data_IF_060323211910
#
_entry.id   IF_060323211910
#
_cell.length_a   1.000
_cell.length_b   1.000
_cell.length_c   1.000
_cell.angle_alpha   90.00
_cell.angle_beta   90.00
_cell.angle_gamma   90.00
#
_symmetry.space_group_name_H-M   'P 1'
#
loop_
_entity.id
_entity.type
_entity.pdbx_description
1 polymer ?
#
# COMPACT_ATOMS: atom_id res chain seq x y z
N UNK A 1 15.36 14.20 -22.09
CA UNK A 1 15.55 13.34 -21.84
C UNK A 1 14.15 13.06 -21.76
N UNK A 2 13.27 11.64 -21.82
CA UNK A 2 11.41 12.02 -21.58
C UNK A 2 11.54 10.71 -20.28
N UNK A 3 10.32 11.02 -19.38
CA UNK A 3 10.18 10.23 -18.07
C UNK A 3 10.15 8.54 -18.60
N UNK A 4 9.99 8.29 -19.46
CA UNK A 4 9.74 6.85 -19.98
C UNK A 4 10.90 6.20 -20.04
N UNK A 5 12.07 6.94 -20.54
CA UNK A 5 13.70 6.27 -20.34
C UNK A 5 13.99 6.21 -18.91
N UNK A 6 13.69 7.08 -18.13
CA UNK A 6 14.14 7.18 -17.09
C UNK A 6 13.22 6.14 -16.63
N UNK A 7 12.08 5.64 -16.18
CA UNK A 7 11.15 4.89 -15.99
C UNK A 7 11.48 3.17 -16.03
N UNK A 8 11.83 3.12 -17.56
CA UNK A 8 12.55 1.87 -18.26
C UNK A 8 13.61 1.16 -17.41
N UNK A 9 14.68 2.68 -17.32
CA UNK A 9 16.03 2.44 -16.73
C UNK A 9 15.85 1.68 -15.07
N UNK A 10 15.00 2.25 -14.08
CA UNK A 10 14.64 2.78 -12.92
C UNK A 10 14.49 0.55 -12.73
N UNK A 11 13.30 0.16 -13.69
CA UNK A 11 12.68 -0.81 -14.11
C UNK A 11 13.89 -1.86 -14.08
N UNK A 12 14.44 -1.80 -15.08
CA UNK A 12 15.42 -2.85 -15.86
C UNK A 12 16.31 -2.81 -14.66
N UNK A 13 17.00 -1.64 -13.68
CA UNK A 13 17.99 -1.87 -12.70
C UNK A 13 17.00 -2.57 -11.44
N UNK A 14 15.97 -2.81 -11.38
CA UNK A 14 15.43 -2.99 -10.32
C UNK A 14 14.91 -4.47 -10.36
N UNK A 15 14.84 -5.12 -11.37
CA UNK A 15 14.48 -6.26 -11.51
C UNK A 15 15.91 -7.37 -11.92
N UNK A 16 16.91 -6.65 -12.38
CA UNK A 16 18.54 -7.59 -12.44
C UNK A 16 18.88 -7.59 -10.87
N UNK A 17 18.20 -6.64 -9.51
CA UNK A 17 18.74 -6.89 -8.54
C UNK A 17 18.19 -7.95 -7.49
N UNK A 18 19.11 -8.64 -7.13
CA UNK A 18 19.07 -9.40 -5.80
C UNK A 18 17.74 -9.32 -4.98
N UNK A 19 17.89 -7.85 -4.63
CA UNK A 19 16.40 -7.56 -3.30
C UNK A 19 15.34 -7.54 -4.04
N UNK A 20 14.75 -7.51 -5.44
CA UNK A 20 13.51 -7.79 -6.04
C UNK A 20 13.50 -8.96 -5.71
N UNK A 21 14.19 -10.31 -6.52
CA UNK A 21 13.80 -11.77 -5.77
C UNK A 21 13.46 -11.94 -4.75
N UNK A 22 14.21 -10.97 -3.71
CA UNK A 22 14.17 -11.45 -2.24
C UNK A 22 12.76 -10.63 -1.69
N UNK A 23 12.31 -9.80 -2.13
CA UNK A 23 10.90 -9.47 -1.62
C UNK A 23 9.64 -10.22 -2.46
N UNK A 24 10.09 -10.45 -3.52
CA UNK A 24 9.10 -11.53 -4.21
C UNK A 24 9.09 -13.11 -3.47
N UNK A 25 10.18 -13.28 -3.01
CA UNK A 25 9.94 -14.49 -2.16
C UNK A 25 9.43 -14.50 -1.13
N UNK A 26 10.09 -13.51 0.01
CA UNK A 26 9.19 -13.33 0.83
C UNK A 26 7.59 -13.13 0.77
N UNK A 27 7.08 -12.11 -0.04
CA UNK A 27 5.75 -12.05 -0.08
C UNK A 27 5.36 -13.08 -0.34
N UNK A 28 5.83 -13.88 -1.63
CA UNK A 28 5.10 -15.34 -1.86
C UNK A 28 5.04 -16.24 -0.76
N UNK A 29 6.40 -16.44 0.28
CA UNK A 29 6.42 -17.18 1.21
C UNK A 29 5.17 -17.01 2.49
N UNK A 30 5.39 -15.06 2.67
CA UNK A 30 4.51 -14.90 3.96
C UNK A 30 2.75 -14.95 3.43
N UNK A 31 2.69 -14.45 2.67
CA UNK A 31 1.15 -14.54 1.58
C UNK A 31 0.37 -15.83 1.89
N UNK A 32 1.60 -16.70 1.14
CA UNK A 32 1.02 -18.53 1.33
C UNK A 32 0.58 -19.06 2.39
N UNK A 33 1.83 -18.75 3.66
CA UNK A 33 1.55 -18.98 5.49
C UNK A 33 0.21 -18.04 5.78
N UNK A 34 0.12 -17.09 5.13
CA UNK A 34 -1.59 -16.76 5.91
C UNK A 34 -2.27 -17.60 5.28
N UNK A 35 -2.26 -18.39 4.27
CA UNK A 35 -3.23 -18.97 3.21
C UNK A 35 -3.72 -20.38 4.17
N UNK A 36 -2.39 -20.69 4.78
CA UNK A 36 -2.52 -22.07 5.87
C UNK A 36 -2.81 -21.77 7.03
N UNK A 37 -2.75 -20.62 7.57
CA UNK A 37 -3.41 -20.67 8.85
C UNK A 37 -4.61 -20.82 9.72
N UNK A 38 -5.82 -20.62 8.93
CA UNK A 38 -7.43 -20.86 8.64
C UNK A 38 -7.26 -22.50 8.99
N UNK A 39 -6.29 -23.06 8.29
CA UNK A 39 -6.77 -24.50 8.49
C UNK A 39 -5.98 -25.29 10.11
N UNK A 40 -5.14 -24.19 10.58
CA UNK A 40 -4.21 -24.78 11.75
C UNK A 40 -5.04 -24.73 12.62
N UNK A 41 -5.79 -23.54 12.53
CA UNK A 41 -6.72 -22.96 14.10
C UNK A 41 -8.08 -23.68 13.74
N UNK A 42 -8.48 -24.33 14.46
CA UNK A 42 -9.88 -24.71 14.77
C UNK A 42 -10.72 -23.66 14.86
N UNK A 43 -10.57 -22.64 15.51
CA UNK A 43 -11.34 -21.57 15.92
C UNK A 43 -11.60 -20.19 14.63
N UNK A 44 -10.74 -20.71 13.69
CA UNK A 44 -10.90 -19.94 12.57
C UNK A 44 -12.08 -20.36 11.35
N UNK A 45 -12.98 -19.69 10.39
CA UNK A 45 -13.81 -20.50 9.52
C UNK A 45 -12.12 -20.71 8.85
N UNK A 46 -12.34 -22.01 8.16
CA UNK A 46 -11.74 -22.77 7.10
C UNK A 46 -12.30 -22.33 5.58
N UNK A 47 -12.98 -20.71 5.39
CA UNK A 47 -13.54 -20.42 3.86
C UNK A 47 -12.10 -19.86 3.31
N UNK A 48 -12.10 -20.61 2.12
CA UNK A 48 -10.81 -19.32 1.09
C UNK A 48 -11.16 -18.20 0.88
N UNK A 49 -12.13 -17.63 1.41
CA UNK A 49 -12.52 -16.44 1.10
C UNK A 49 -12.36 -15.66 2.62
N UNK A 50 -12.04 -16.37 4.07
CA UNK A 50 -11.64 -15.81 4.84
C UNK A 50 -10.08 -15.89 5.23
N UNK A 51 -9.44 -16.90 4.41
CA UNK A 51 -7.96 -17.08 4.49
C UNK A 51 -7.27 -15.94 3.26
N UNK A 52 -7.98 -15.42 2.48
CA UNK A 52 -7.78 -14.59 1.53
C UNK A 52 -8.00 -12.94 2.55
N UNK A 53 -9.20 -12.61 3.00
CA UNK A 53 -8.97 -11.79 4.70
C UNK A 53 -8.10 -11.78 5.06
N UNK A 54 -7.53 -12.81 5.66
CA UNK A 54 -6.23 -12.69 6.20
C UNK A 54 -4.79 -12.60 6.03
N UNK A 55 -4.82 -13.00 4.46
CA UNK A 55 -3.79 -12.34 4.01
C UNK A 55 -3.48 -11.13 3.61
N UNK A 56 -5.16 -10.64 3.18
CA UNK A 56 -5.06 -9.40 2.66
C UNK A 56 -4.71 -8.25 4.16
N UNK A 57 -4.71 -8.65 5.26
CA UNK A 57 -4.44 -7.87 6.85
C UNK A 57 -3.24 -8.31 6.79
N UNK A 58 -2.64 -9.46 6.55
CA UNK A 58 -1.28 -9.31 6.63
C UNK A 58 -0.39 -8.47 5.83
N UNK A 59 -0.57 -8.70 4.11
CA UNK A 59 -0.25 -7.57 3.39
C UNK A 59 -0.76 -5.92 3.84
N UNK A 60 -1.68 -5.79 4.08
CA UNK A 60 -1.41 -4.47 4.70
C UNK A 60 -0.71 -4.12 5.47
N UNK A 61 0.11 -4.27 6.04
CA UNK A 61 1.01 -4.68 7.22
C UNK A 61 2.38 -4.76 6.62
N UNK A 62 2.98 -5.26 6.02
CA UNK A 62 3.77 -5.62 4.77
C UNK A 62 4.25 -4.87 3.82
N UNK A 63 3.12 -4.74 2.73
CA UNK A 63 3.28 -4.09 1.70
C UNK A 63 3.87 -2.89 1.42
N UNK A 64 3.07 -1.53 3.13
CA UNK A 64 3.80 -0.42 2.91
C UNK A 64 5.85 -0.37 3.21
N UNK A 65 5.91 -1.77 4.12
CA UNK A 65 7.23 -1.12 4.77
C UNK A 65 8.08 -2.00 2.99
N UNK A 66 7.65 -3.09 1.76
CA UNK A 66 8.23 -2.75 0.36
C UNK A 66 8.37 -1.55 0.31
N UNK A 67 6.88 -0.95 0.16
CA UNK A 67 7.31 -0.07 -0.75
C UNK A 67 7.74 0.89 -0.89
N UNK A 68 8.00 1.39 0.84
CA UNK A 68 8.82 2.00 1.55
C UNK A 68 10.49 1.93 1.19
N UNK A 69 10.53 0.68 1.76
CA UNK A 69 12.17 0.08 1.53
C UNK A 69 12.41 0.21 -0.34
N UNK A 70 11.52 0.24 -1.39
CA UNK A 70 12.02 0.19 -2.62
C UNK A 70 12.00 1.64 -3.01
N UNK A 71 11.21 2.45 -2.69
CA UNK A 71 11.16 3.85 -3.16
C UNK A 71 11.92 4.98 -1.91
N UNK A 72 12.41 5.24 -1.12
CA UNK A 72 12.60 5.78 -0.52
C UNK A 72 14.09 6.55 -0.64
N UNK A 73 15.08 5.78 -0.99
CA UNK A 73 15.99 6.49 -1.13
C UNK A 73 15.84 6.67 -3.17
N UNK A 74 15.26 6.96 -3.57
CA UNK A 74 14.91 6.99 -5.16
C UNK A 74 15.50 8.51 -5.71
N UNK A 75 15.40 9.63 -4.61
CA UNK A 75 15.78 11.03 -5.19
C UNK A 75 16.77 10.76 -3.94
N UNK A 76 16.55 10.56 -2.62
CA UNK A 76 17.67 11.47 -1.28
C UNK A 76 19.13 10.82 -2.07
N UNK A 77 19.09 9.77 -2.48
CA UNK A 77 19.99 8.41 -2.46
C UNK A 77 21.18 9.31 -3.09
N UNK A 78 20.14 9.19 -4.62
CA UNK A 78 21.13 10.12 -5.92
C UNK A 78 21.29 11.41 -5.18
N UNK A 79 21.00 12.36 -4.71
CA UNK A 79 21.29 13.23 -4.06
C UNK A 79 22.29 13.50 -3.10
N UNK A 80 22.32 12.49 -1.90
CA UNK A 80 23.55 12.44 -1.24
C UNK A 80 24.87 12.18 -2.29
N UNK A 81 24.72 11.06 -3.40
CA UNK A 81 25.90 10.17 -3.90
C UNK A 81 26.30 11.52 -5.18
N UNK A 82 25.53 12.95 -4.80
CA UNK A 82 26.07 13.32 -6.43
C UNK A 82 25.66 13.31 -7.43
N UNK A 83 24.77 12.11 -7.47
CA UNK A 83 24.30 11.51 -9.49
C UNK A 83 23.37 12.05 -9.51
N UNK A 84 22.76 12.52 -9.38
CA UNK A 84 21.37 13.47 -9.72
C UNK A 84 21.98 14.67 -10.27
N UNK A 85 23.54 15.31 -10.14
CA UNK A 85 23.81 16.26 -10.76
C UNK A 85 24.03 15.99 -12.16
N UNK A 86 24.94 14.66 -12.77
CA UNK A 86 25.28 14.38 -13.96
C UNK A 86 23.68 13.75 -14.69
N UNK A 87 22.42 13.53 -13.98
CA UNK A 87 21.31 13.56 -14.48
C UNK A 87 20.94 14.54 -15.22
N UNK A 88 20.64 15.75 -14.20
CA UNK A 88 20.53 17.09 -14.55
C UNK A 88 21.01 17.90 -15.72
N UNK A 89 22.30 17.42 -15.57
CA UNK A 89 23.50 17.55 -16.68
C UNK A 89 22.62 17.68 -17.98
N UNK A 90 22.32 16.27 -18.21
CA UNK A 90 21.24 15.63 -19.39
C UNK A 90 20.11 16.56 -19.85
N UNK A 91 19.49 17.67 -19.33
CA UNK A 91 18.44 18.49 -19.26
C UNK A 91 17.08 17.82 -18.90
N UNK A 92 17.01 16.80 -18.19
CA UNK A 92 16.00 16.16 -18.01
C UNK A 92 14.94 16.90 -16.95
N UNK A 93 13.50 17.91 -16.95
CA UNK A 93 12.50 18.56 -16.47
C UNK A 93 13.11 17.46 -14.80
N UNK A 94 12.99 18.22 -14.07
CA UNK A 94 13.10 17.65 -12.44
C UNK A 94 11.33 17.30 -12.43
N UNK A 95 10.64 17.60 -12.88
CA UNK A 95 9.28 16.98 -13.15
C UNK A 95 9.06 15.08 -13.50
N UNK A 96 10.03 15.62 -14.53
CA UNK A 96 10.35 14.13 -15.39
C UNK A 96 10.78 13.38 -14.96
N UNK A 97 11.95 13.31 -13.86
CA UNK A 97 12.57 12.60 -12.51
C UNK A 97 11.77 11.99 -11.90
N UNK A 98 11.10 13.29 -10.83
CA UNK A 98 9.85 12.51 -10.30
C UNK A 98 9.12 11.32 -10.75
N UNK A 99 8.52 11.83 -12.03
CA UNK A 99 7.64 10.79 -12.96
C UNK A 99 7.67 9.44 -12.58
N UNK A 100 9.47 10.02 -13.74
CA UNK A 100 10.28 8.71 -13.77
C UNK A 100 10.52 7.48 -12.76
N UNK A 101 10.65 7.80 -12.10
CA UNK A 101 11.26 7.33 -10.58
C UNK A 101 9.91 6.85 -10.02
N UNK A 102 8.85 7.34 -9.93
CA UNK A 102 7.97 7.02 -9.45
C UNK A 102 7.42 5.98 -10.44
N UNK A 103 7.09 5.66 -11.48
CA UNK A 103 6.58 4.67 -12.49
C UNK A 103 7.41 3.56 -12.36
N UNK A 104 8.54 3.71 -12.31
CA UNK A 104 9.63 2.89 -12.39
C UNK A 104 9.42 2.06 -11.27
N UNK A 105 9.59 2.69 -10.44
CA UNK A 105 9.30 2.08 -8.38
C UNK A 105 8.08 1.31 -8.79
N UNK A 106 6.87 1.94 -8.68
CA UNK A 106 5.60 1.47 -9.28
C UNK A 106 5.33 0.31 -10.14
N UNK A 107 5.56 -0.06 -11.74
CA UNK A 107 6.07 -1.10 -11.79
C UNK A 107 6.73 -2.56 -11.38
N UNK A 108 8.32 -2.01 -10.48
CA UNK A 108 8.83 -2.47 -9.74
C UNK A 108 7.83 -3.43 -8.41
N UNK A 109 7.00 -2.61 -7.90
CA UNK A 109 6.82 -3.28 -6.18
C UNK A 109 5.02 -3.91 -7.58
N UNK A 110 4.59 -3.57 -8.11
CA UNK A 110 3.10 -4.13 -8.51
C UNK A 110 3.77 -4.96 -8.91
N UNK A 111 4.86 -5.78 -9.95
CA UNK A 111 5.32 -6.95 -10.55
C UNK A 111 5.64 -7.85 -9.54
N UNK A 112 6.40 -7.20 -8.39
CA UNK A 112 7.05 -8.24 -7.63
C UNK A 112 5.57 -8.93 -6.45
N UNK A 113 4.23 -7.69 -5.98
CA UNK A 113 3.13 -8.05 -5.21
C UNK A 113 2.51 -9.10 -6.34
N UNK A 114 2.25 -8.58 -7.52
CA UNK A 114 1.44 -9.64 -8.31
C UNK A 114 2.19 -10.94 -9.00
N UNK A 115 3.54 -11.16 -9.09
CA UNK A 115 4.17 -12.53 -9.24
C UNK A 115 3.83 -13.01 -7.43
N UNK A 116 3.77 -12.53 -6.28
CA UNK A 116 4.06 -13.07 -5.24
C UNK A 116 2.80 -13.87 -4.86
N UNK A 117 1.61 -12.54 -4.84
CA UNK A 117 0.18 -12.91 -4.55
C UNK A 117 0.02 -14.30 -5.60
N UNK A 118 0.06 -14.03 -6.94
CA UNK A 118 -0.79 -15.16 -8.10
C UNK A 118 0.24 -16.65 -7.37
N UNK A 119 2.10 -16.81 -7.21
CA UNK A 119 2.51 -18.15 -6.13
C UNK A 119 1.22 -18.45 -5.32
N UNK A 120 1.10 -17.21 -4.27
CA UNK A 120 0.39 -18.07 -3.16
C UNK A 120 -1.18 -18.55 -3.56
N UNK A 121 -1.81 -17.88 -4.72
CA UNK A 121 -3.08 -18.30 -5.22
C UNK A 121 -2.90 -19.87 -5.64
N UNK A 122 -1.69 -20.04 -6.58
CA UNK A 122 -1.63 -21.87 -6.88
C UNK A 122 -1.43 -22.09 -5.11
N UNK A 123 -0.88 -21.52 -4.32
CA UNK A 123 -1.03 -23.11 -2.85
C UNK A 123 -2.51 -22.93 -2.32
N UNK A 124 -3.09 -21.28 -2.16
CA UNK A 124 -4.72 -21.58 -2.44
C UNK A 124 -5.32 -22.53 -3.27
N UNK A 125 -5.32 -22.39 -4.41
CA UNK A 125 -5.74 -23.56 -4.96
C UNK A 125 -5.64 -25.05 -4.72
N UNK A 126 -4.30 -25.52 -4.59
CA UNK A 126 -3.90 -26.73 -3.95
C UNK A 126 -4.37 -26.97 -2.30
N UNK A 127 -4.54 -26.06 -2.04
CA UNK A 127 -4.89 -26.02 -0.39
C UNK A 127 -6.87 -26.62 -0.74
N UNK A 128 -7.27 -25.35 -0.90
CA UNK A 128 -9.13 -25.39 -0.63
C UNK A 128 -9.84 -25.83 -2.01
N UNK A 129 -8.99 -26.52 -2.92
CA UNK A 129 -9.57 -26.73 -4.12
C UNK A 129 -9.75 -25.84 -5.29
N UNK A 130 -10.73 -24.75 -4.76
CA UNK A 130 -10.66 -23.34 -5.99
C UNK A 130 -9.94 -21.99 -4.67
N UNK A 131 -10.09 -21.21 -5.86
CA UNK A 131 -9.86 -19.42 -5.75
C UNK A 131 -10.87 -18.98 -5.84
N UNK A 132 -11.84 -17.99 -5.42
CA UNK A 132 -13.03 -17.36 -5.94
C UNK A 132 -12.43 -16.11 -7.03
N UNK A 133 -12.05 -16.34 -8.00
CA UNK A 133 -11.33 -15.12 -9.13
C UNK A 133 -11.63 -13.79 -8.89
N UNK A 134 -13.09 -13.69 -8.92
CA UNK A 134 -13.24 -12.02 -8.33
C UNK A 134 -12.89 -11.40 -7.54
N UNK A 135 -13.14 -12.38 -6.36
CA UNK A 135 -12.31 -11.50 -4.90
C UNK A 135 -10.73 -11.66 -4.92
N UNK A 136 -10.15 -12.89 -5.35
CA UNK A 136 -8.87 -12.81 -5.56
C UNK A 136 -8.53 -11.55 -6.80
N UNK A 137 -8.76 -11.47 -7.13
CA UNK A 137 -8.45 -10.36 -8.35
C UNK A 137 -8.37 -9.01 -8.28
N UNK A 138 -9.76 -8.89 -7.20
CA UNK A 138 -10.18 -7.65 -6.49
C UNK A 138 -9.24 -7.32 -5.54
N UNK A 139 -8.53 -8.35 -4.73
CA UNK A 139 -7.50 -8.12 -3.70
C UNK A 139 -6.24 -7.60 -4.13
N UNK A 140 -5.77 -8.59 -5.37
CA UNK A 140 -4.56 -8.41 -5.74
C UNK A 140 -5.03 -6.95 -6.25
N UNK A 141 -5.63 -6.12 -7.41
CA UNK A 141 -5.35 -5.18 -7.44
C UNK A 141 -5.47 -3.84 -6.55
N UNK A 142 -6.07 -4.27 -5.11
CA UNK A 142 -6.19 -3.37 -4.00
C UNK A 142 -4.66 -3.53 -3.69
N UNK A 143 -4.32 -4.30 -3.45
CA UNK A 143 -2.93 -4.65 -2.87
C UNK A 143 -1.83 -3.99 -3.72
N UNK A 144 -1.35 -3.87 -4.94
CA UNK A 144 -1.11 -3.38 -5.86
C UNK A 144 -1.68 -1.58 -5.35
N UNK A 145 -2.60 -1.18 -5.70
CA UNK A 145 -2.30 -0.26 -5.47
C UNK A 145 -2.08 0.31 -4.09
N UNK A 146 -2.27 -0.34 -3.08
CA UNK A 146 -1.78 0.30 -1.94
C UNK A 146 -0.29 -0.14 -1.98
N UNK A 147 0.45 -0.75 -2.85
CA UNK A 147 1.82 -0.79 -2.87
C UNK A 147 2.12 0.56 -4.27
N UNK A 148 1.49 0.76 -4.92
CA UNK A 148 1.61 2.26 -5.51
C UNK A 148 1.37 3.36 -4.67
N UNK A 149 0.14 3.13 -3.60
CA UNK A 149 0.49 4.30 -2.46
C UNK A 149 1.47 4.93 -1.97
N UNK A 150 2.21 3.82 -0.97
CA UNK A 150 3.29 3.64 -0.50
C UNK A 150 4.44 4.36 -1.39
N UNK A 151 4.67 3.84 -2.60
CA UNK A 151 5.73 4.09 -3.60
C UNK A 151 5.56 5.95 -3.56
N UNK A 152 4.56 6.55 -3.89
CA UNK A 152 4.04 7.51 -4.10
C UNK A 152 4.54 8.41 -2.58
N UNK A 153 3.88 7.89 -1.35
CA UNK A 153 4.57 8.36 -0.37
C UNK A 153 5.85 8.66 -0.07
N UNK A 154 6.92 7.08 -0.43
CA UNK A 154 7.91 7.27 -0.76
C UNK A 154 8.96 7.91 -1.45
N UNK A 155 8.49 8.52 -2.41
CA UNK A 155 9.06 9.30 -3.27
C UNK A 155 8.99 10.96 -3.30
N UNK A 156 7.50 11.00 -2.41
CA UNK A 156 7.41 12.06 -1.73
C UNK A 156 8.37 12.68 -0.41
N UNK A 157 8.87 11.81 0.04
CA UNK A 157 9.71 12.03 1.07
C UNK A 157 10.90 12.36 0.59
N UNK A 158 11.27 11.33 -0.55
CA UNK A 158 12.49 11.23 -1.09
C UNK A 158 12.69 12.52 -1.63
N UNK A 159 12.16 13.02 -1.83
CA UNK A 159 11.67 14.22 -2.55
C UNK A 159 12.18 15.40 -1.78
N UNK A 160 11.31 15.59 -0.70
CA UNK A 160 11.66 16.48 0.22
C UNK A 160 13.02 16.46 1.32
N UNK A 161 13.83 15.52 1.26
CA UNK A 161 15.03 14.80 1.92
C UNK A 161 16.09 15.09 0.95
N UNK A 162 16.99 15.81 2.18
CA UNK A 162 18.57 16.14 1.62
C UNK A 162 19.62 15.12 1.89
N UNK A 163 19.36 14.07 2.49
CA UNK A 163 19.96 12.36 3.00
C UNK A 163 19.42 11.60 3.54
N UNK A 164 19.98 10.64 2.90
CA UNK A 164 19.25 9.12 2.88
C UNK A 164 18.80 8.87 4.55
N UNK A 165 19.88 9.31 5.55
CA UNK A 165 19.31 9.45 6.62
C UNK A 165 17.96 9.73 7.44
N UNK A 166 17.53 11.09 6.57
CA UNK A 166 16.45 11.95 7.15
C UNK A 166 15.57 11.14 6.12
N UNK A 167 15.77 10.65 4.96
CA UNK A 167 14.76 10.26 4.11
C UNK A 167 13.99 8.91 4.93
N UNK A 168 15.54 7.99 5.30
CA UNK A 168 14.97 6.98 5.70
C UNK A 168 13.83 6.89 7.63
N UNK A 169 14.62 7.68 8.23
CA UNK A 169 13.70 8.40 9.57
C UNK A 169 12.22 8.90 9.38
N UNK A 170 11.99 9.50 8.28
CA UNK A 170 10.72 10.16 7.48
C UNK A 170 9.77 9.15 6.77
N UNK A 171 10.62 7.84 6.23
CA UNK A 171 10.20 7.32 5.59
C UNK A 171 8.97 6.18 7.02
N UNK A 172 10.23 5.81 7.73
CA UNK A 172 9.91 4.80 8.89
C UNK A 172 8.55 5.33 9.53
N UNK A 173 8.62 7.12 10.08
CA UNK A 173 7.33 7.38 10.66
C UNK A 173 6.55 7.24 10.43
N UNK A 174 6.16 7.74 8.46
CA UNK A 174 5.11 7.78 8.11
C UNK A 174 4.48 5.98 8.02
N UNK A 175 4.91 5.29 7.50
CA UNK A 175 5.02 3.14 8.53
C UNK A 175 4.22 3.51 9.09
N UNK A 176 4.69 3.93 10.63
CA UNK A 176 4.48 3.65 11.81
C UNK A 176 3.20 4.76 12.18
N UNK A 177 2.92 6.03 11.55
CA UNK A 177 2.25 6.63 11.24
C UNK A 177 0.69 6.45 10.71
N UNK A 178 0.81 5.61 9.17
CA UNK A 178 -0.26 5.75 8.45
C UNK A 178 -0.27 4.24 7.86
N UNK A 179 0.60 3.07 8.32
CA UNK A 179 0.28 1.55 9.00
C UNK A 179 0.21 1.02 9.80
N UNK A 180 0.87 1.41 10.75
CA UNK A 180 0.65 0.74 11.85
C UNK A 180 0.21 1.26 12.75
N UNK A 181 -0.01 2.80 13.30
CA UNK A 181 -0.47 3.45 14.40
C UNK A 181 -2.04 4.04 14.25
N UNK A 182 -2.33 4.07 12.64
CA UNK A 182 -3.43 5.01 12.63
C UNK A 182 -4.78 4.17 13.00
N UNK A 183 -4.60 3.17 13.24
CA UNK A 183 -6.06 2.39 14.55
C UNK A 183 -6.31 3.24 15.41
N UNK A 184 -5.11 3.48 16.11
CA UNK A 184 -5.34 4.46 17.75
C UNK A 184 -6.14 5.30 17.39
N UNK A 185 -6.32 6.09 16.24
CA UNK A 185 -7.11 7.70 15.95
C UNK A 185 -8.40 7.35 15.85
N UNK A 186 -9.08 6.11 15.75
CA UNK A 186 -10.35 5.75 15.70
C UNK A 186 -11.02 5.81 16.85
N UNK A 187 -10.05 4.46 17.15
CA UNK A 187 -10.16 3.62 18.79
C UNK A 187 -10.40 5.16 19.92
N UNK A 188 -9.25 5.88 19.94
CA UNK A 188 -9.26 6.61 20.88
C UNK A 188 -10.59 7.86 20.62
N UNK A 189 -10.50 8.20 18.86
CA UNK A 189 -11.48 9.42 19.41
C UNK A 189 -12.97 8.43 19.90
N UNK A 190 -13.54 6.97 19.65
CA UNK A 190 -14.25 6.77 19.96
C UNK A 190 -14.26 6.49 21.51
N UNK A 191 -13.62 6.12 22.01
CA UNK A 191 -13.58 6.48 23.55
C UNK A 191 -13.56 7.51 24.57
N UNK A 192 -13.35 8.58 23.43
CA UNK A 192 -13.60 9.87 23.72
C UNK A 192 -14.71 10.25 23.92
N UNK A 193 -15.28 10.05 22.85
CA UNK A 193 -16.54 10.28 22.74
C UNK A 193 -17.75 9.04 23.51
N UNK A 194 -17.77 8.22 23.66
CA UNK A 194 -18.51 7.13 24.02
C UNK A 194 -18.02 6.31 25.26
N UNK A 195 -16.94 6.45 25.53
CA UNK A 195 -16.50 5.83 27.29
C UNK A 195 -15.86 4.53 27.21
N UNK A 196 -15.66 4.07 25.83
CA UNK A 196 -15.97 2.58 25.77
C UNK A 196 -14.78 2.25 24.22
N UNK A 197 -14.69 0.92 24.03
CA UNK A 197 -14.38 0.83 22.52
C UNK A 197 -15.80 0.66 21.76
N UNK A 198 -15.97 0.61 20.26
CA UNK A 198 -17.44 0.43 19.49
C UNK A 198 -17.25 -1.24 19.61
N UNK A 199 -18.97 -1.41 19.65
CA UNK A 199 -19.43 -2.41 19.68
C UNK A 199 -19.74 -3.61 18.69
N UNK A 200 -20.75 -4.13 18.67
CA UNK A 200 -21.64 -4.23 17.50
C UNK A 200 -21.84 -3.34 16.16
N UNK A 201 -21.70 -1.79 16.78
CA UNK A 201 -22.42 -0.95 16.06
C UNK A 201 -21.00 -0.30 15.95
N UNK A 202 -20.86 0.91 15.35
CA UNK A 202 -19.89 1.78 15.26
C UNK A 202 -20.34 3.02 14.14
N UNK A 203 -21.14 4.15 14.82
CA UNK A 203 -20.85 5.32 14.22
C UNK A 203 -20.13 6.02 12.55
N UNK A 204 -20.94 6.53 11.75
CA UNK A 204 -20.26 6.41 10.51
C UNK A 204 -18.91 6.97 10.62
N UNK A 205 -18.54 8.56 11.24
CA UNK A 205 -17.20 8.86 11.35
C UNK A 205 -16.48 8.12 11.96
N UNK A 206 -16.43 6.79 12.86
CA UNK A 206 -15.64 5.78 12.82
C UNK A 206 -15.62 5.05 11.69
N UNK A 207 -15.90 4.59 11.00
CA UNK A 207 -15.65 3.49 9.73
C UNK A 207 -14.85 4.47 9.02
N UNK A 208 -14.88 6.17 9.06
CA UNK A 208 -14.82 7.19 7.93
C UNK A 208 -12.97 6.92 8.28
N UNK A 209 -12.76 7.16 9.96
CA UNK A 209 -11.33 7.72 10.24
C UNK A 209 -10.78 6.45 10.33
N UNK A 210 -11.17 5.50 10.38
CA UNK A 210 -10.42 4.03 9.87
C UNK A 210 -10.28 3.78 8.30
N UNK A 211 -10.79 4.09 7.81
CA UNK A 211 -10.50 4.40 6.24
C UNK A 211 -9.71 5.50 5.71
N UNK A 212 -9.45 6.11 6.74
CA UNK A 212 -9.06 7.40 5.92
C UNK A 212 -7.19 7.29 5.87
N UNK A 213 -6.81 6.42 6.60
CA UNK A 213 -5.24 5.89 6.25
C UNK A 213 -5.19 5.04 4.77
N UNK A 214 -4.20 4.94 4.32
CA UNK A 214 -3.87 4.28 3.11
C UNK A 214 -3.80 3.21 3.35
N UNK A 215 -3.91 2.53 4.62
CA UNK A 215 -4.34 0.59 4.77
C UNK A 215 -5.64 0.38 5.37
N UNK A 216 -6.17 1.66 5.84
CA UNK A 216 -7.70 1.14 6.42
C UNK A 216 -8.51 1.63 5.11
N UNK A 217 -8.05 2.26 4.25
CA UNK A 217 -8.49 2.15 3.11
C UNK A 217 -8.70 1.29 2.01
N UNK A 218 -7.80 0.47 1.76
CA UNK A 218 -7.64 -0.80 1.61
C UNK A 218 -8.14 -1.38 1.77
N UNK A 219 -8.10 -2.14 3.37
CA UNK A 219 -8.67 -2.71 4.08
C UNK A 219 -10.08 -2.88 3.76
N UNK A 220 -11.09 -1.69 3.80
CA UNK A 220 -12.56 -1.28 3.71
C UNK A 220 -12.68 -1.44 2.06
N UNK A 221 -11.98 -1.51 1.21
CA UNK A 221 -11.84 -2.05 -0.02
C UNK A 221 -11.82 -3.22 -0.34
N UNK A 222 -11.12 -3.80 0.39
CA UNK A 222 -11.09 -5.74 0.69
C UNK A 222 -12.27 -6.14 0.97
N UNK A 223 -12.61 -5.64 2.18
CA UNK A 223 -14.21 -5.96 3.08
C UNK A 223 -15.47 -6.47 2.16
N UNK A 224 -15.30 -5.00 1.19
CA UNK A 224 -16.71 -5.15 0.54
C UNK A 224 -16.16 -5.70 -0.79
N UNK A 225 -15.02 -6.40 -1.35
CA UNK A 225 -14.62 -7.26 -2.75
C UNK A 225 -15.35 -8.69 -1.84
N UNK A 226 -14.50 -9.28 -0.79
CA UNK A 226 -15.01 -10.36 -0.30
C UNK A 226 -16.54 -10.70 0.12
N UNK A 227 -17.07 -9.35 0.75
CA UNK A 227 -18.58 -9.24 0.38
C UNK A 227 -18.94 -9.36 -0.65
N UNK A 228 -18.88 -8.49 -1.71
CA UNK A 228 -19.44 -9.09 -2.95
C UNK A 228 -19.12 -10.32 -3.62
N UNK A 229 -18.69 -10.88 -3.29
CA UNK A 229 -17.98 -12.67 -3.24
C UNK A 229 -19.54 -13.40 -2.89
N UNK A 230 -19.49 -13.04 -1.53
CA UNK A 230 -20.49 -14.14 -0.85
C UNK A 230 -20.98 -12.60 0.50
N UNK A 231 -21.76 -12.54 0.66
CA UNK A 231 -22.91 -11.25 1.78
C UNK A 231 -22.53 -11.94 3.12
N UNK A 232 -22.23 -13.43 3.32
CA UNK A 232 -22.00 -14.10 4.54
C UNK A 232 -21.18 -13.01 5.68
N UNK A 233 -19.87 -12.73 4.79
CA UNK A 233 -18.64 -11.93 5.21
C UNK A 233 -18.89 -10.42 5.61
N UNK A 234 -18.96 -9.82 6.14
CA UNK A 234 -19.16 -8.26 6.51
C UNK A 234 -18.25 -7.62 5.86
N UNK A 235 -18.81 -6.29 5.07
CA UNK A 235 -18.65 -5.31 4.43
C UNK A 235 -18.18 -3.91 5.28
N UNK A 236 -17.43 -3.17 5.18
CA UNK A 236 -16.89 -2.45 5.85
C UNK A 236 -18.10 -1.48 6.09
N UNK A 237 -18.90 -1.25 5.55
CA UNK A 237 -20.17 -0.46 6.16
C UNK A 237 -21.51 -1.49 6.85
N UNK A 238 -21.31 -3.04 6.80
CA UNK A 238 -22.04 -3.75 8.24
C UNK A 238 -22.13 -3.55 9.47
N UNK A 239 -20.77 -2.84 10.39
CA UNK A 239 -21.33 -2.95 11.41
C UNK A 239 -21.86 -0.84 11.80
N UNK A 240 -22.12 -0.09 10.43
CA UNK A 240 -22.87 1.07 10.68
C UNK A 240 -24.10 0.78 11.23
N UNK A 241 -24.43 1.67 12.45
CA UNK A 241 -26.32 1.97 12.82
C UNK A 241 -26.64 3.32 11.83
N UNK A 242 -27.91 2.51 11.00
CA UNK A 242 -27.97 3.70 10.16
C UNK A 242 -28.32 3.72 8.27
N UNK A 243 -28.46 4.36 7.65
CA UNK A 243 -28.33 4.49 6.24
C UNK A 243 -26.94 4.52 6.35
N UNK A 244 -26.35 4.40 5.42
CA UNK A 244 -24.77 4.40 4.67
C UNK A 244 -24.73 5.98 4.00
N UNK A 245 -23.70 6.77 4.69
CA UNK A 245 -23.32 8.07 3.75
C UNK A 245 -22.58 8.11 3.03
N UNK A 246 -22.46 8.98 2.07
CA UNK A 246 -21.74 9.04 1.46
C UNK A 246 -19.94 9.10 1.39
N UNK A 247 -19.41 9.39 2.39
CA UNK A 247 -18.25 9.45 2.52
C UNK A 247 -17.67 8.11 3.12
N UNK A 248 -18.66 7.23 3.06
CA UNK A 248 -18.15 5.69 3.98
C UNK A 248 -18.19 4.48 2.66
N UNK A 249 -18.85 5.02 1.62
CA UNK A 249 -18.98 4.33 0.68
C UNK A 249 -17.61 3.90 0.03
N UNK A 250 -17.32 2.96 -0.96
CA UNK A 250 -16.32 2.03 -1.30
C UNK A 250 -15.71 3.23 -2.55
N UNK A 251 -16.26 3.95 -2.94
CA UNK A 251 -15.45 4.74 -3.61
C UNK A 251 -15.16 6.18 -2.97
N UNK A 252 -15.34 6.22 -1.80
CA UNK A 252 -14.88 7.34 -1.18
C UNK A 252 -13.40 6.93 -0.38
N UNK A 253 -13.28 5.70 0.04
CA UNK A 253 -11.93 4.83 0.33
C UNK A 253 -11.26 4.41 -1.12
N UNK A 254 -11.95 4.71 -1.85
CA UNK A 254 -11.15 4.48 -3.44
C UNK A 254 -10.50 6.04 -3.32
N UNK A 255 -11.23 7.08 -3.66
CA UNK A 255 -10.65 8.50 -4.02
C UNK A 255 -9.96 8.44 -2.51
N UNK A 256 -9.70 8.15 -1.47
CA UNK A 256 -8.77 8.53 -0.28
C UNK A 256 -7.58 7.63 -1.02
N UNK A 257 -7.68 6.40 -1.04
CA UNK A 257 -6.56 5.47 -1.39
C UNK A 257 -5.77 6.59 -2.90
N UNK A 258 -6.37 6.62 -3.78
CA UNK A 258 -5.58 7.52 -4.90
C UNK A 258 -5.10 8.90 -3.85
N UNK A 259 -5.72 9.50 -3.15
CA UNK A 259 -5.10 10.89 -3.31
C UNK A 259 -4.06 10.62 -1.78
N UNK A 260 -3.89 9.61 -1.23
CA UNK A 260 -2.55 8.97 -0.93
C UNK A 260 -1.09 8.71 -1.61
N UNK A 261 -1.99 8.73 -3.05
CA UNK A 261 -1.23 8.28 -3.90
C UNK A 261 -0.24 9.49 -4.65
N UNK A 262 -1.54 10.81 -4.90
CA UNK A 262 -1.26 12.09 -5.71
C UNK A 262 -0.53 12.72 -4.57
N UNK A 263 -0.91 13.22 -3.77
CA UNK A 263 -0.97 14.17 -2.59
C UNK A 263 0.60 14.02 -2.24
N UNK A 264 1.16 13.55 -1.93
CA UNK A 264 2.49 13.24 -1.57
C UNK A 264 3.00 13.10 -2.18
N UNK A 265 3.29 12.70 -3.78
CA UNK A 265 3.82 12.86 -4.62
C UNK A 265 3.97 14.89 -5.52
N UNK A 266 2.91 15.09 -5.94
CA UNK A 266 2.57 16.42 -6.30
C UNK A 266 3.60 17.62 -5.47
N UNK A 267 3.49 17.50 -3.36
CA UNK A 267 3.66 17.50 -2.82
C UNK A 267 5.55 17.78 -2.78
N UNK A 268 5.96 16.48 -2.96
CA UNK A 268 7.45 16.58 -3.32
C UNK A 268 7.86 16.45 -4.11
N UNK A 269 7.49 16.76 -5.33
CA UNK A 269 7.77 17.26 -6.74
C UNK A 269 7.50 18.98 -6.69
N UNK A 270 6.61 19.30 -6.04
CA UNK A 270 6.66 21.13 -6.01
C UNK A 270 7.92 21.38 -4.94
N UNK A 271 8.27 20.62 -3.78
CA UNK A 271 9.62 20.77 -3.10
C UNK A 271 10.66 20.85 -3.77
N UNK A 272 10.91 19.25 -4.73
CA UNK A 272 11.75 19.29 -5.32
C UNK A 272 12.22 20.29 -6.30
N UNK A 273 11.07 21.24 -6.75
CA UNK A 273 11.63 21.91 -7.84
C UNK A 273 11.79 23.30 -7.15
N UNK A 274 11.59 23.68 -6.22
CA UNK A 274 12.03 24.96 -5.38
C UNK A 274 13.54 24.62 -4.74
N UNK A 275 13.82 23.19 -4.58
CA UNK A 275 15.29 22.83 -3.70
C UNK A 275 16.55 23.75 -4.52
N UNK A 276 17.19 24.46 -3.99
CA UNK A 276 18.84 24.60 -4.72
C UNK A 276 19.33 23.39 -4.45
N UNK A 277 20.16 22.95 -5.37
CA UNK A 277 20.85 21.58 -5.75
C UNK A 277 22.67 22.08 -5.42
N UNK A 278 22.73 23.10 -4.74
CA UNK A 278 24.41 24.00 -4.61
C UNK A 278 25.02 23.21 -3.71
#
# INVERSE_FOLDING_TARGET
MSWRVIARKEFEDAVQSRLLWGVVAFVAVMVSVTFLIPLLVPALDSGVLAALGGASEFASMLVPIVALVAAYLAIAGERESGSLRLLLGLEPSRRAVVAGKFVGRSAVVVVGLTVGFLLAGVVAWAVYGTVPAGAFLGVLLLTDALGVAFVGIAIGISATSATRSRAMTIGIAAYLAFALLWDLIPQGAHLAVFGGPPGASAPAWFVFLQGASPTGAYSALVMNAIHATDPSYPAATTVLDGPVPFFVEWWAFAAILVAWTVVPLALGSIAFERADLN
#
